data_IF_870792000457
#
_entry.id   IF_870792000457
#
_cell.length_a   1.000
_cell.length_b   1.000
_cell.length_c   1.000
_cell.angle_alpha   90.00
_cell.angle_beta   90.00
_cell.angle_gamma   90.00
#
_symmetry.space_group_name_H-M   'P 1'
#
loop_
_entity.id
_entity.type
_entity.pdbx_description
1 polymer ?
#
# COMPACT_ATOMS: atom_id res chain seq x y z
N UNK A 1 6.32 18.58 -5.57
CA UNK A 1 5.78 19.96 -5.10
C UNK A 1 4.63 19.66 -4.19
N UNK A 2 4.43 19.89 -2.81
CA UNK A 2 3.92 19.49 -2.09
C UNK A 2 2.79 21.07 -2.31
N UNK A 3 1.60 21.29 -2.90
CA UNK A 3 1.10 22.06 -2.22
C UNK A 3 -0.05 21.75 -1.48
N UNK A 4 0.61 22.10 -0.25
CA UNK A 4 -0.18 22.20 0.94
C UNK A 4 -2.00 22.20 0.69
N UNK A 5 -2.33 21.07 0.56
CA UNK A 5 -4.51 21.44 -0.12
C UNK A 5 -4.78 21.45 1.61
N UNK A 6 -5.30 22.53 1.56
CA UNK A 6 -6.64 23.22 2.55
C UNK A 6 -7.73 22.87 2.46
N UNK A 7 -7.52 21.73 3.07
CA UNK A 7 -9.06 20.74 3.72
C UNK A 7 -9.89 21.73 4.61
N UNK A 8 -10.22 22.59 4.07
CA UNK A 8 -11.34 23.32 5.01
C UNK A 8 -12.44 22.55 5.73
N UNK A 9 -12.40 22.52 7.17
CA UNK A 9 -13.52 21.65 7.77
C UNK A 9 -13.50 19.94 7.73
N UNK A 10 -12.79 19.38 7.13
CA UNK A 10 -12.29 17.72 7.01
C UNK A 10 -10.88 17.46 7.95
N UNK A 11 -10.98 18.27 9.26
CA UNK A 11 -10.06 17.90 10.25
C UNK A 11 -10.81 16.44 11.08
N UNK A 12 -11.82 17.09 11.74
CA UNK A 12 -12.79 15.43 12.11
C UNK A 12 -12.91 14.00 11.59
N UNK A 13 -12.97 14.22 10.34
CA UNK A 13 -13.00 12.86 9.35
C UNK A 13 -11.84 12.45 9.19
N UNK A 14 -10.50 13.60 9.10
CA UNK A 14 -9.11 12.80 9.02
C UNK A 14 -8.87 12.25 10.21
N UNK A 15 -9.19 12.80 11.47
CA UNK A 15 -8.58 12.18 12.74
C UNK A 15 -9.50 10.99 12.81
N UNK A 16 -10.59 11.15 12.64
CA UNK A 16 -11.29 9.54 12.72
C UNK A 16 -10.51 8.60 11.92
N UNK A 17 -10.39 8.93 10.80
CA UNK A 17 -9.83 7.31 9.70
C UNK A 17 -8.71 7.54 10.42
N UNK A 18 -7.31 8.24 10.49
CA UNK A 18 -6.15 8.21 11.41
C UNK A 18 -6.61 7.22 12.87
N UNK A 19 -7.18 7.13 13.72
CA UNK A 19 -7.75 6.89 14.66
C UNK A 19 -8.11 5.06 14.16
N UNK A 20 -8.51 4.83 13.66
CA UNK A 20 -8.58 3.74 12.69
C UNK A 20 -7.90 2.82 12.36
N UNK A 21 -6.85 3.61 11.30
CA UNK A 21 -5.67 2.78 10.79
C UNK A 21 -5.07 2.89 11.78
N UNK A 22 -4.56 3.08 13.02
CA UNK A 22 -4.11 3.00 13.85
C UNK A 22 -4.53 1.60 14.84
N UNK A 23 -5.79 1.88 15.23
CA UNK A 23 -6.40 0.56 15.66
C UNK A 23 -6.52 -0.80 14.79
N UNK A 24 -5.68 -0.94 13.85
CA UNK A 24 -5.35 -2.17 12.65
C UNK A 24 -6.77 -2.40 11.82
N UNK A 25 -7.41 -1.25 11.81
CA UNK A 25 -8.86 -1.78 10.87
C UNK A 25 -8.27 -1.34 9.57
N UNK A 26 -8.94 -1.99 8.39
CA UNK A 26 -9.41 -1.68 7.22
C UNK A 26 -10.16 -0.27 7.13
N UNK A 27 -9.98 0.70 6.46
CA UNK A 27 -10.42 2.01 6.25
C UNK A 27 -10.83 2.16 4.58
N UNK A 28 -12.24 2.40 4.63
CA UNK A 28 -12.61 2.16 2.67
C UNK A 28 -13.26 3.88 2.79
N UNK A 29 -12.51 5.10 1.79
CA UNK A 29 -13.07 5.91 1.55
C UNK A 29 -14.33 5.87 0.13
N UNK A 30 -15.38 5.85 0.19
CA UNK A 30 -16.07 6.20 -0.18
C UNK A 30 -16.86 6.98 -1.10
N UNK A 31 -17.01 7.65 -2.35
CA UNK A 31 -18.16 8.58 -2.89
C UNK A 31 -18.00 9.12 -4.05
N UNK A 32 -18.86 9.35 -4.63
CA UNK A 32 -18.72 9.62 -6.17
C UNK A 32 -17.85 10.74 -6.46
N UNK A 33 -17.47 10.58 -8.34
CA UNK A 33 -16.21 11.06 -8.66
C UNK A 33 -16.21 12.70 -8.68
N UNK A 34 -15.48 12.97 -8.39
CA UNK A 34 -14.98 14.32 -7.94
C UNK A 34 -15.60 15.01 -6.39
N UNK A 35 -15.60 14.14 -5.38
CA UNK A 35 -15.89 14.26 -4.27
C UNK A 35 -14.27 14.64 -3.47
N UNK A 36 -13.27 14.81 -3.84
CA UNK A 36 -11.81 15.12 -3.58
C UNK A 36 -11.59 14.01 -2.37
N UNK A 37 -11.73 12.51 -2.74
CA UNK A 37 -11.66 11.37 -2.54
C UNK A 37 -10.02 11.48 -2.49
N UNK A 38 -9.12 11.43 -3.62
CA UNK A 38 -8.19 11.61 -3.77
C UNK A 38 -7.41 12.64 -2.81
N UNK A 39 -7.88 14.04 -2.55
CA UNK A 39 -7.50 14.83 -1.99
C UNK A 39 -7.35 14.70 -0.73
N UNK A 40 -8.62 14.34 -0.32
CA UNK A 40 -8.22 13.65 1.06
C UNK A 40 -7.48 12.88 1.68
N UNK A 41 -7.14 12.04 0.51
CA UNK A 41 -6.34 10.85 1.09
C UNK A 41 -4.59 10.90 0.83
N UNK A 42 -4.61 12.08 0.09
CA UNK A 42 -2.91 13.15 0.21
C UNK A 42 -3.09 13.74 1.69
N UNK A 43 -4.16 14.08 1.79
CA UNK A 43 -3.93 14.95 3.34
C UNK A 43 -3.49 14.15 4.32
N UNK A 44 -4.23 12.88 4.02
CA UNK A 44 -4.18 11.79 5.37
C UNK A 44 -3.20 11.53 5.66
N UNK A 45 -2.83 10.97 4.67
CA UNK A 45 -0.82 11.08 3.90
C UNK A 45 -0.34 11.59 4.66
N UNK A 46 -0.32 13.04 4.15
CA UNK A 46 0.64 14.24 4.57
C UNK A 46 0.67 14.18 6.18
N UNK A 47 -0.49 13.99 6.63
CA UNK A 47 -1.05 14.68 8.25
C UNK A 47 -0.37 13.30 9.17
N UNK A 48 0.03 11.82 8.47
CA UNK A 48 0.10 10.79 8.71
C UNK A 48 1.29 11.09 9.50
N UNK A 49 1.92 11.31 11.06
CA UNK A 49 2.88 10.96 11.65
C UNK A 49 2.92 9.70 12.38
N UNK A 50 3.40 9.02 12.69
CA UNK A 50 3.80 7.67 13.57
C UNK A 50 5.20 7.10 13.30
N UNK A 51 5.76 7.28 14.77
CA UNK A 51 7.54 6.56 14.08
C UNK A 51 7.55 4.74 13.44
N UNK A 52 8.59 4.90 12.83
CA UNK A 52 8.05 3.44 12.63
C UNK A 52 7.14 3.06 11.56
N UNK A 53 6.68 3.88 10.90
CA UNK A 53 5.98 3.62 10.23
C UNK A 53 5.81 3.87 8.65
N UNK A 54 5.90 2.68 7.61
CA UNK A 54 6.16 2.56 6.24
C UNK A 54 4.67 2.76 5.69
N UNK A 55 4.28 4.26 4.83
CA UNK A 55 2.78 4.29 3.87
C UNK A 55 3.43 3.51 2.44
N UNK A 56 3.05 2.76 2.10
CA UNK A 56 2.75 1.79 0.56
C UNK A 56 2.01 2.38 -0.06
N UNK A 57 1.98 3.41 -0.82
CA UNK A 57 1.43 4.33 -2.02
C UNK A 57 1.18 3.32 -3.26
N UNK A 58 -0.05 2.90 -3.47
CA UNK A 58 -0.38 2.17 -4.94
C UNK A 58 -1.56 3.07 -5.62
N UNK A 59 -1.19 3.95 -6.45
CA UNK A 59 -1.87 5.02 -6.82
C UNK A 59 -1.80 4.58 -9.01
N UNK A 60 -2.45 5.38 -9.27
CA UNK A 60 -2.83 4.96 -10.56
C UNK A 60 -2.70 3.51 -11.23
N UNK A 61 -3.18 2.85 -10.76
CA UNK A 61 -2.54 0.97 -10.83
C UNK A 61 -4.06 0.31 -11.55
N UNK A 62 -3.65 -0.31 -12.71
CA UNK A 62 -4.69 -0.95 -13.28
C UNK A 62 -4.18 -2.45 -13.85
N UNK A 63 -3.72 -2.66 -12.83
CA UNK A 63 -3.33 -4.72 -13.25
C UNK A 63 -4.55 -5.66 -13.53
N UNK A 64 -4.06 -6.20 -14.99
CA UNK A 64 -4.75 -6.62 -15.58
C UNK A 64 -5.27 -8.50 -15.48
N UNK A 65 -4.28 -8.39 -14.47
CA UNK A 65 -4.14 -9.83 -13.95
C UNK A 65 -3.23 -10.03 -12.26
N UNK A 66 -3.54 -11.35 -11.81
CA UNK A 66 -2.78 -11.51 -10.09
C UNK A 66 -1.07 -11.53 -10.84
N UNK A 67 -0.33 -11.56 -11.65
CA UNK A 67 0.97 -11.13 -11.65
C UNK A 67 1.23 -9.81 -11.58
N UNK A 68 1.14 -8.95 -12.63
CA UNK A 68 0.70 -7.36 -12.89
C UNK A 68 0.58 -7.15 -10.94
N UNK A 69 -0.46 -7.34 -10.47
CA UNK A 69 -0.91 -6.65 -9.50
C UNK A 69 -0.04 -6.71 -7.95
N UNK A 70 0.97 -8.37 -8.17
CA UNK A 70 1.78 -8.49 -7.47
C UNK A 70 3.17 -7.68 -8.04
N UNK A 71 3.37 -7.56 -8.98
CA UNK A 71 4.44 -6.89 -9.40
C UNK A 71 4.26 -5.24 -9.32
N UNK A 72 3.23 -4.74 -9.20
CA UNK A 72 2.57 -3.39 -8.62
C UNK A 72 2.78 -3.22 -7.30
N UNK A 73 2.44 -4.02 -5.82
CA UNK A 73 2.84 -4.27 -5.29
C UNK A 73 4.44 -4.36 -4.17
N UNK A 74 5.57 -5.31 -5.36
CA UNK A 74 6.20 -5.31 -5.25
C UNK A 74 6.90 -3.50 -5.65
N UNK A 75 7.11 -3.13 -6.51
CA UNK A 75 7.53 -2.14 -6.69
C UNK A 75 6.97 -1.19 -6.47
N UNK A 76 6.20 -1.35 -5.96
CA UNK A 76 5.34 0.33 -5.09
C UNK A 76 6.35 -0.15 -3.47
N UNK A 77 5.96 -1.35 -2.79
CA UNK A 77 6.54 -1.41 -1.70
C UNK A 77 8.20 -1.35 -1.67
N UNK A 78 9.02 -1.49 -2.96
CA UNK A 78 10.72 -1.19 -2.94
C UNK A 78 10.71 0.25 -2.87
N UNK A 79 10.29 1.07 -3.54
CA UNK A 79 10.21 2.33 -3.77
C UNK A 79 10.17 2.69 -2.47
N UNK A 80 8.59 2.63 -1.82
CA UNK A 80 8.42 3.37 -0.90
C UNK A 80 9.51 3.17 0.80
N UNK A 81 10.05 1.82 0.36
CA UNK A 81 11.17 1.90 1.47
C UNK A 81 12.55 2.46 1.36
N UNK A 82 13.02 2.63 -0.18
CA UNK A 82 14.55 3.06 -0.39
C UNK A 82 13.89 4.69 -0.21
N UNK A 83 12.81 4.92 -0.72
CA UNK A 83 12.24 6.45 -0.13
C UNK A 83 12.44 7.20 0.89
N UNK A 84 11.96 6.66 2.14
CA UNK A 84 11.45 6.46 3.54
C UNK A 84 12.77 6.70 4.17
N UNK A 85 12.79 8.08 4.64
CA UNK A 85 14.50 8.41 5.53
C UNK A 85 14.20 8.55 6.83
N UNK A 86 12.95 8.14 7.49
CA UNK A 86 12.57 7.32 9.08
C UNK A 86 12.88 5.43 9.09
N UNK A 87 12.69 5.10 8.10
CA UNK A 87 13.54 3.61 8.00
C UNK A 87 14.89 3.30 8.12
N UNK A 88 15.29 2.26 9.31
CA UNK A 88 16.83 2.46 9.62
C UNK A 88 17.37 1.88 8.24
N UNK A 89 19.00 1.99 8.25
CA UNK A 89 19.52 2.01 6.98
C UNK A 89 19.72 -0.06 7.16
N UNK A 90 20.13 -0.68 8.25
CA UNK A 90 20.22 -1.62 7.95
C UNK A 90 19.28 -2.39 7.38
N UNK A 91 17.73 -1.87 7.96
CA UNK A 91 16.73 -2.99 7.55
C UNK A 91 16.40 -2.63 6.38
N UNK A 92 16.66 -1.02 5.37
CA UNK A 92 16.63 -1.13 4.22
C UNK A 92 17.78 -2.27 3.48
N UNK A 93 18.84 -2.12 3.56
CA UNK A 93 19.83 -3.15 3.30
C UNK A 93 19.50 -4.84 2.99
N UNK A 94 18.60 -5.04 4.40
CA UNK A 94 18.24 -6.03 4.54
C UNK A 94 16.85 -6.40 3.62
N UNK A 95 15.97 -5.91 3.20
CA UNK A 95 14.78 -5.42 2.72
C UNK A 95 15.21 -5.38 1.16
N UNK A 96 16.15 -5.03 0.46
CA UNK A 96 16.92 -5.06 -0.77
C UNK A 96 17.78 -6.11 -1.03
N UNK A 97 18.16 -6.96 0.14
CA UNK A 97 18.75 -8.06 -0.07
C UNK A 97 17.72 -9.12 -0.06
N UNK A 98 16.36 -9.11 0.38
CA UNK A 98 15.51 -9.33 -0.02
C UNK A 98 14.95 -9.63 -1.48
N UNK A 99 14.38 -8.33 -2.04
CA UNK A 99 13.99 -7.98 -2.64
C UNK A 99 15.21 -8.82 -4.28
N UNK A 100 16.22 -8.62 -4.38
CA UNK A 100 16.81 -9.09 -5.07
C UNK A 100 17.15 -10.21 -5.06
N UNK A 101 16.59 -11.37 -4.37
CA UNK A 101 16.31 -13.09 -4.37
C UNK A 101 15.26 -13.43 -5.00
N UNK A 102 14.57 -12.01 -5.58
CA UNK A 102 13.52 -12.47 -6.34
C UNK A 102 13.63 -13.47 -7.72
N UNK A 103 13.90 -15.02 -7.44
CA UNK A 103 14.02 -15.97 -8.55
C UNK A 103 13.79 -15.58 -9.83
N UNK A 104 12.47 -14.60 -10.14
CA UNK A 104 11.16 -14.43 -11.11
C UNK A 104 10.21 -13.49 -11.30
N UNK A 105 10.88 -12.75 -11.70
CA UNK A 105 9.40 -11.18 -11.77
C UNK A 105 8.34 -11.71 -12.30
N UNK A 106 8.51 -12.56 -13.31
CA UNK A 106 7.45 -12.90 -14.22
C UNK A 106 6.82 -14.20 -13.33
N UNK A 107 6.58 -14.90 -11.76
CA UNK A 107 5.80 -15.97 -11.64
C UNK A 107 5.37 -15.37 -10.27
N UNK A 108 4.21 -15.21 -10.29
CA UNK A 108 3.32 -14.45 -9.31
C UNK A 108 3.57 -15.58 -8.01
N UNK A 109 4.05 -16.41 -7.97
CA UNK A 109 4.35 -17.46 -6.91
C UNK A 109 5.63 -16.91 -6.06
N UNK A 110 6.47 -16.46 -6.95
CA UNK A 110 7.85 -15.72 -6.61
C UNK A 110 7.77 -14.15 -6.26
N UNK A 111 7.23 -13.82 -6.80
CA UNK A 111 6.45 -12.11 -5.91
C UNK A 111 5.89 -12.59 -5.22
N UNK A 112 4.79 -13.35 -4.56
CA UNK A 112 4.17 -13.69 -3.58
C UNK A 112 5.31 -14.16 -2.66
N UNK A 113 6.32 -15.05 -2.86
CA UNK A 113 7.01 -15.40 -1.60
C UNK A 113 8.13 -14.22 -0.77
N UNK A 114 8.56 -13.39 -1.89
CA UNK A 114 9.39 -12.18 -1.64
C UNK A 114 8.45 -11.55 -1.20
N UNK A 115 7.57 -11.17 -1.36
CA UNK A 115 6.73 -9.96 -0.26
C UNK A 115 6.13 -10.26 0.70
N UNK A 116 5.81 -11.65 0.82
CA UNK A 116 5.64 -12.63 2.15
C UNK A 116 6.88 -11.88 3.38
N UNK A 117 8.03 -12.36 2.76
CA UNK A 117 9.25 -12.27 3.34
C UNK A 117 9.89 -10.61 3.26
N UNK A 118 9.65 -10.04 2.82
CA UNK A 118 9.68 -8.89 3.16
C UNK A 118 8.95 -7.68 4.32
N UNK A 119 6.96 -8.15 4.51
CA UNK A 119 6.23 -7.70 5.11
C UNK A 119 6.68 -8.46 6.51
N UNK A 120 7.08 -9.58 6.41
CA UNK A 120 8.08 -10.65 8.08
C UNK A 120 9.29 -9.79 8.22
N UNK A 121 9.59 -9.59 7.42
CA UNK A 121 11.05 -8.24 8.29
C UNK A 121 10.78 -7.32 8.65
N UNK A 122 9.21 -6.66 7.78
CA UNK A 122 9.71 -5.09 8.38
C UNK A 122 8.66 -5.77 9.95
N UNK A 123 7.68 -6.39 9.88
CA UNK A 123 6.76 -6.87 11.07
C UNK A 123 7.77 -7.10 11.97
N UNK A 124 9.16 -7.90 11.78
CA UNK A 124 10.02 -8.50 12.54
C UNK A 124 10.93 -6.73 13.46
N UNK A 125 10.96 -5.82 12.77
CA UNK A 125 11.42 -5.01 12.90
C UNK A 125 10.65 -3.63 13.44
N UNK A 126 9.88 -4.22 13.74
CA UNK A 126 8.60 -3.27 14.82
C UNK A 126 8.04 -1.86 13.65
N UNK A 127 8.23 -1.93 12.50
CA UNK A 127 7.72 -1.03 11.49
C UNK A 127 6.20 -1.78 11.27
N UNK A 128 5.51 -0.61 11.23
CA UNK A 128 4.11 -0.44 10.99
C UNK A 128 4.19 -0.29 9.76
N UNK A 129 2.94 -0.65 8.77
CA UNK A 129 3.23 -0.69 7.35
C UNK A 129 1.50 -0.73 7.06
N UNK A 130 1.45 0.82 6.58
CA UNK A 130 0.03 0.88 5.62
C UNK A 130 0.00 1.12 4.03
N UNK A 131 -0.91 0.31 3.82
CA UNK A 131 -1.29 0.50 2.63
C UNK A 131 -2.15 1.34 2.35
N UNK A 132 -2.06 2.03 0.83
CA UNK A 132 -2.34 3.20 0.60
C UNK A 132 -3.16 2.63 -0.52
N UNK A 133 -4.70 2.74 -1.15
CA UNK A 133 -4.70 2.31 -2.35
C UNK A 133 -6.04 2.94 -2.86
N UNK A 134 -5.53 3.46 -3.64
CA UNK A 134 -6.32 5.11 -4.63
C UNK A 134 -7.24 3.94 -5.68
N UNK A 135 -8.34 4.39 -6.14
CA UNK A 135 -9.40 3.87 -6.82
C UNK A 135 -9.17 2.39 -7.07
N UNK A 136 -9.39 1.47 -5.98
CA UNK A 136 -9.64 0.10 -5.36
C UNK A 136 -10.72 -0.23 -6.71
N UNK A 137 -11.77 0.15 -6.32
CA UNK A 137 -12.79 -0.53 -7.18
C UNK A 137 -12.32 -0.72 -8.91
N UNK A 138 -11.74 0.43 -9.36
CA UNK A 138 -10.89 0.38 -10.73
C UNK A 138 -10.22 -0.86 -11.12
N UNK A 139 -9.17 -1.02 -9.94
CA UNK A 139 -8.14 -2.06 -10.17
C UNK A 139 -9.07 -3.28 -9.70
N UNK A 140 -9.79 -3.80 -9.11
CA UNK A 140 -10.55 -4.48 -8.51
C UNK A 140 -11.22 -5.00 -9.81
N UNK A 141 -11.71 -4.31 -10.76
CA UNK A 141 -12.27 -4.40 -11.74
C UNK A 141 -11.22 -4.89 -12.63
N UNK A 142 -10.50 -4.09 -13.36
CA UNK A 142 -9.40 -4.47 -14.40
C UNK A 142 -9.21 -6.01 -14.07
N UNK A 143 -8.88 -6.43 -13.11
CA UNK A 143 -8.53 -7.80 -12.80
C UNK A 143 -9.66 -8.74 -12.62
N UNK A 144 -10.65 -8.22 -12.58
CA UNK A 144 -12.22 -8.82 -12.40
C UNK A 144 -12.74 -9.31 -13.84
N UNK A 145 -12.35 -8.16 -14.88
CA UNK A 145 -12.24 -8.17 -16.72
C UNK A 145 -11.84 -9.13 -17.17
N UNK A 146 -10.60 -9.46 -16.54
CA UNK A 146 -9.33 -11.00 -16.63
C UNK A 146 -10.14 -12.00 -16.21
N UNK A 147 -10.37 -12.22 -14.84
CA UNK A 147 -10.76 -13.06 -14.27
C UNK A 147 -11.20 -12.50 -12.87
N UNK A 148 -12.62 -13.06 -12.46
CA UNK A 148 -13.33 -12.79 -11.39
C UNK A 148 -12.69 -13.82 -9.73
N UNK A 149 -11.77 -14.87 -10.12
CA UNK A 149 -11.42 -15.80 -9.35
C UNK A 149 -9.91 -14.71 -8.35
N UNK A 150 -9.38 -14.15 -9.19
CA UNK A 150 -7.94 -13.94 -8.90
C UNK A 150 -7.91 -12.70 -8.11
N UNK A 151 -8.78 -11.37 -8.24
CA UNK A 151 -9.29 -10.25 -7.53
C UNK A 151 -9.69 -10.54 -5.90
N UNK A 152 -10.27 -11.57 -5.96
CA UNK A 152 -10.98 -12.21 -4.56
C UNK A 152 -9.28 -12.73 -3.91
N UNK A 153 -8.49 -13.67 -4.37
CA UNK A 153 -7.26 -13.72 -3.75
C UNK A 153 -6.33 -12.72 -3.71
N UNK A 154 -6.20 -11.75 -4.11
CA UNK A 154 -5.33 -10.91 -4.24
C UNK A 154 -5.63 -9.85 -2.90
N UNK A 155 -6.92 -9.89 -2.77
CA UNK A 155 -7.69 -9.16 -1.73
C UNK A 155 -7.30 -9.99 -0.42
N UNK A 156 -7.58 -11.64 -0.41
CA UNK A 156 -7.65 -12.32 0.78
C UNK A 156 -6.19 -12.24 0.93
N UNK A 157 -4.81 -12.11 0.06
CA UNK A 157 -3.75 -11.64 0.12
C UNK A 157 -3.50 -10.17 1.21
N UNK A 158 -3.83 -9.50 0.40
CA UNK A 158 -3.64 -7.93 1.54
C UNK A 158 -4.09 -8.15 3.06
N UNK A 159 -5.06 -8.41 3.01
CA UNK A 159 -5.94 -8.75 3.96
C UNK A 159 -5.40 -9.94 5.23
N UNK A 160 -4.90 -10.61 4.41
CA UNK A 160 -3.67 -11.96 5.72
C UNK A 160 -2.16 -11.57 5.38
N UNK A 161 -1.87 -10.14 5.41
CA UNK A 161 -0.52 -9.39 5.18
C UNK A 161 -0.40 -9.12 7.09
N UNK A 162 0.01 -10.65 7.21
CA UNK A 162 0.22 -10.41 9.02
C UNK A 162 1.94 -11.06 9.44
#
# INVERSE_FOLDING_TARGET
MSSNIQLIGRDEVINRIIDRVESQDSVSIVGYDGMGKSSLLSAIIANFHKPNTLIVEIFDSEPSNTLEFYQTLFESLEREIEGNEEIDIELKYRLKGEFSKCDDFHLAAALRKTLNNAFSILRRWNVNTILVIDDFDRMTKCINEGNKEDAVENFKYLRNLV
#
